data_IF_584185452590
#
_entry.id   IF_584185452590
#
_cell.length_a   1.000
_cell.length_b   1.000
_cell.length_c   1.000
_cell.angle_alpha   90.00
_cell.angle_beta   90.00
_cell.angle_gamma   90.00
#
_symmetry.space_group_name_H-M   'P 1'
#
loop_
_entity.id
_entity.type
_entity.pdbx_description
1 polymer ?
#
# COMPACT_ATOMS: atom_id res chain seq x y z
N UNK A 1 18.12 -2.31 0.96
CA UNK A 1 17.63 -3.02 1.77
C UNK A 1 16.21 -2.48 1.47
N UNK A 2 14.82 -3.08 0.89
CA UNK A 2 13.54 -2.42 0.27
C UNK A 2 13.52 -3.09 1.32
N UNK A 3 11.85 -2.45 2.28
CA UNK A 3 10.79 -3.32 3.42
C UNK A 3 9.68 -4.10 2.57
N UNK A 4 9.74 -5.30 2.44
CA UNK A 4 9.19 -6.17 2.21
C UNK A 4 7.81 -5.60 3.03
N UNK A 5 6.59 -4.84 1.99
CA UNK A 5 5.64 -4.21 2.38
C UNK A 5 4.68 -5.40 0.81
N UNK A 6 3.92 -6.37 1.54
CA UNK A 6 2.69 -5.62 1.54
C UNK A 6 1.61 -7.04 1.83
N UNK A 7 2.13 -7.90 2.81
CA UNK A 7 0.77 -9.20 3.20
C UNK A 7 1.92 -9.55 4.61
N UNK A 8 1.62 -8.90 5.71
CA UNK A 8 1.98 -9.20 7.01
C UNK A 8 1.44 -10.97 6.85
N UNK A 9 2.79 -11.74 6.39
CA UNK A 9 3.19 -13.37 6.20
C UNK A 9 2.66 -13.62 7.69
N UNK A 10 2.96 -12.70 9.27
CA UNK A 10 2.43 -13.04 10.40
C UNK A 10 1.14 -13.57 10.46
N UNK A 11 -0.24 -12.60 9.74
CA UNK A 11 -1.31 -13.09 9.38
C UNK A 11 -1.87 -14.22 8.93
N UNK A 12 -1.09 -14.60 8.18
CA UNK A 12 -1.46 -15.70 6.65
C UNK A 12 -0.97 -17.01 7.91
N UNK A 13 0.33 -16.95 8.64
CA UNK A 13 0.97 -18.00 9.51
C UNK A 13 0.37 -17.78 10.48
N UNK A 14 -0.48 -16.79 11.09
CA UNK A 14 -1.43 -16.82 12.20
C UNK A 14 -3.07 -17.76 11.87
N UNK A 15 -3.31 -17.45 10.66
CA UNK A 15 -4.24 -18.47 10.35
C UNK A 15 -3.87 -20.11 9.82
N UNK A 16 -2.49 -20.03 9.22
CA UNK A 16 -1.86 -21.81 9.39
C UNK A 16 -1.80 -22.27 11.21
N UNK A 17 -1.30 -21.44 12.17
CA UNK A 17 -1.10 -21.97 13.29
C UNK A 17 -2.55 -22.65 13.90
N UNK A 18 -3.35 -21.75 13.12
CA UNK A 18 -4.78 -22.85 14.25
C UNK A 18 -5.12 -24.05 13.84
N UNK A 19 -4.26 -24.66 12.77
CA UNK A 19 -4.89 -26.28 12.05
C UNK A 19 -4.06 -27.11 12.98
N UNK A 20 -4.82 -27.96 13.99
CA UNK A 20 -4.54 -28.93 14.56
C UNK A 20 -5.98 -29.41 13.48
N UNK A 21 -6.13 -30.23 12.95
CA UNK A 21 -7.04 -31.27 12.15
C UNK A 21 -7.79 -31.15 12.99
N UNK A 22 -9.50 -30.71 13.36
CA UNK A 22 -10.55 -30.54 13.67
C UNK A 22 -10.49 -29.98 15.02
N UNK A 23 -10.34 -28.44 14.77
CA UNK A 23 -10.13 -27.57 16.08
C UNK A 23 -10.68 -26.34 15.60
N UNK A 24 -10.78 -26.34 14.83
CA UNK A 24 -11.06 -24.95 14.16
C UNK A 24 -12.44 -24.52 13.14
N UNK A 25 -13.45 -24.09 13.71
CA UNK A 25 -14.48 -23.84 12.99
C UNK A 25 -14.64 -23.27 11.40
N UNK A 26 -15.19 -23.45 10.59
CA UNK A 26 -15.30 -23.17 9.30
C UNK A 26 -15.84 -21.46 9.59
N UNK A 27 -16.36 -20.72 10.34
CA UNK A 27 -16.73 -19.65 10.69
C UNK A 27 -16.04 -19.12 11.32
N UNK A 28 -14.87 -19.71 11.82
CA UNK A 28 -13.39 -18.39 12.55
C UNK A 28 -12.55 -18.40 11.69
N UNK A 29 -12.26 -19.02 10.37
CA UNK A 29 -11.54 -18.84 9.15
C UNK A 29 -12.51 -18.00 8.00
N UNK A 30 -13.48 -18.48 8.39
CA UNK A 30 -14.39 -17.19 7.69
C UNK A 30 -14.08 -15.65 7.91
N UNK A 31 -14.17 -15.70 9.75
CA UNK A 31 -13.83 -14.15 9.93
C UNK A 31 -12.66 -13.62 9.87
N UNK A 32 -11.84 -14.31 10.31
CA UNK A 32 -10.16 -13.73 9.88
C UNK A 32 -9.93 -13.13 8.14
N UNK A 33 -10.50 -14.72 7.56
CA UNK A 33 -10.13 -13.93 6.37
C UNK A 33 -11.14 -12.84 5.66
N UNK A 34 -12.35 -12.26 6.08
CA UNK A 34 -12.69 -11.38 6.21
C UNK A 34 -12.22 -10.20 6.04
N UNK A 35 -11.80 -10.40 7.52
CA UNK A 35 -11.29 -9.21 7.99
C UNK A 35 -9.87 -8.98 7.13
N UNK A 36 -8.89 -9.76 6.55
CA UNK A 36 -7.75 -9.75 6.10
C UNK A 36 -8.39 -9.07 4.70
N UNK A 37 -9.63 -9.53 4.19
CA UNK A 37 -10.06 -9.50 2.73
C UNK A 37 -10.25 -7.59 2.86
N UNK A 38 -11.02 -7.30 3.95
CA UNK A 38 -11.13 -5.81 4.13
C UNK A 38 -9.69 -4.97 4.41
N UNK A 39 -8.87 -5.46 4.83
CA UNK A 39 -7.08 -4.39 4.99
C UNK A 39 -6.84 -4.39 3.64
N UNK A 40 -6.72 -5.64 2.85
CA UNK A 40 -6.26 -5.48 1.38
C UNK A 40 -7.26 -4.73 0.72
N UNK A 41 -8.41 -4.30 0.77
CA UNK A 41 -9.30 -3.31 -0.35
C UNK A 41 -8.73 -2.26 0.20
N UNK A 42 -8.86 -1.93 1.84
CA UNK A 42 -8.50 -0.40 2.00
C UNK A 42 -7.20 -0.02 2.04
N UNK A 43 -6.06 -0.79 1.75
CA UNK A 43 -4.64 -0.44 1.13
C UNK A 43 -4.71 -0.49 -0.41
N UNK A 44 -6.01 -1.45 -1.31
CA UNK A 44 -5.56 -0.61 -3.00
C UNK A 44 -6.57 0.52 -2.71
N UNK A 45 -7.23 1.03 -2.04
CA UNK A 45 -8.17 2.03 -2.10
C UNK A 45 -7.24 3.33 -1.31
N UNK A 46 -5.88 2.74 -0.76
CA UNK A 46 -5.24 4.17 -0.58
C UNK A 46 -3.84 4.38 -1.78
N UNK A 47 -3.23 3.14 -1.94
CA UNK A 47 -2.45 3.04 -3.26
C UNK A 47 -3.42 3.28 -4.46
N UNK A 48 -4.68 3.18 -4.92
CA UNK A 48 -5.40 4.00 -6.18
C UNK A 48 -4.85 5.53 -5.88
N UNK A 49 -5.26 5.89 -4.46
CA UNK A 49 -5.06 7.68 -4.33
C UNK A 49 -3.93 7.89 -4.82
N UNK A 50 -2.94 7.54 -4.14
CA UNK A 50 -1.35 7.34 -4.29
C UNK A 50 -1.31 7.72 -6.30
N UNK A 51 -1.50 6.50 -6.58
CA UNK A 51 -1.38 6.20 -8.36
C UNK A 51 -1.87 7.66 -8.42
N UNK A 52 -3.09 7.95 -8.48
CA UNK A 52 -3.75 9.27 -9.42
C UNK A 52 -3.02 10.65 -9.45
N UNK A 53 -2.57 10.65 -7.54
CA UNK A 53 -1.80 11.54 -7.98
C UNK A 53 -0.44 12.16 -8.62
N UNK A 54 0.29 10.99 -8.54
CA UNK A 54 1.42 10.50 -8.86
C UNK A 54 1.44 10.30 -10.60
N UNK A 55 -0.13 9.91 -11.02
CA UNK A 55 -0.03 10.00 -12.64
C UNK A 55 -0.22 11.37 -12.69
N UNK A 56 -0.89 11.89 -12.21
CA UNK A 56 -1.47 13.72 -12.53
C UNK A 56 0.11 14.50 -12.91
N UNK A 57 1.32 13.94 -11.57
CA UNK A 57 2.32 14.35 -11.65
C UNK A 57 3.46 14.72 -12.77
N UNK A 58 3.50 13.10 -12.87
CA UNK A 58 3.97 12.90 -14.13
C UNK A 58 3.83 13.15 -15.63
N UNK A 59 2.22 13.30 -15.63
CA UNK A 59 1.09 14.18 -17.15
C UNK A 59 1.52 15.46 -17.16
N UNK A 60 1.73 16.11 -15.75
CA UNK A 60 2.56 17.56 -15.69
C UNK A 60 4.09 17.79 -16.29
N UNK A 61 4.56 16.71 -15.71
CA UNK A 61 6.56 16.93 -16.32
C UNK A 61 6.44 16.48 -18.11
N UNK A 62 7.18 17.83 -18.16
CA UNK A 62 7.58 18.23 -19.76
C UNK A 62 9.01 17.36 -19.75
N UNK A 63 9.19 16.79 -19.23
CA UNK A 63 11.05 16.18 -19.26
C UNK A 63 12.24 17.18 -18.92
N UNK A 64 11.68 18.23 -18.61
CA UNK A 64 13.07 19.46 -18.32
C UNK A 64 13.87 19.33 -17.10
N UNK A 65 14.47 20.16 -16.92
CA UNK A 65 15.75 19.98 -15.55
C UNK A 65 14.82 20.52 -14.52
N UNK A 66 15.54 20.37 -13.04
CA UNK A 66 14.72 21.04 -12.35
C UNK A 66 15.72 23.12 -12.05
N UNK A 67 14.35 24.23 -11.75
CA UNK A 67 13.20 23.61 -10.76
C UNK A 67 11.69 22.72 -11.73
N UNK A 68 11.89 22.86 -12.92
CA UNK A 68 10.59 23.23 -13.67
C UNK A 68 9.90 21.33 -13.19
N UNK A 69 10.66 20.18 -13.05
CA UNK A 69 10.29 19.41 -12.25
C UNK A 69 9.59 18.68 -11.70
N UNK A 70 8.23 18.74 -11.90
CA UNK A 70 7.23 18.47 -10.58
C UNK A 70 7.00 17.49 -9.82
N UNK A 71 7.65 16.14 -10.42
CA UNK A 71 7.83 14.86 -10.09
C UNK A 71 8.69 15.16 -8.66
N UNK A 72 9.89 16.30 -8.73
CA UNK A 72 10.97 15.97 -7.88
C UNK A 72 10.08 16.89 -6.48
N UNK A 73 9.20 17.58 -6.92
CA UNK A 73 8.17 18.55 -5.59
C UNK A 73 7.78 17.58 -5.20
N UNK A 74 7.04 16.76 -5.22
CA UNK A 74 5.94 15.69 -4.69
C UNK A 74 7.41 14.79 -4.17
N UNK A 75 8.42 14.39 -4.43
CA UNK A 75 9.43 13.63 -3.38
C UNK A 75 9.55 13.83 -2.69
N UNK A 76 10.05 15.50 -2.57
CA UNK A 76 10.61 16.56 -2.03
C UNK A 76 10.20 16.17 -0.53
N UNK A 77 10.40 15.88 0.59
CA UNK A 77 10.31 16.12 2.15
C UNK A 77 10.10 17.32 2.87
N UNK A 78 10.83 18.44 1.91
CA UNK A 78 10.36 20.12 1.88
C UNK A 78 9.67 20.46 1.11
N UNK A 79 8.90 21.58 1.09
CA UNK A 79 8.16 22.37 0.09
C UNK A 79 9.45 23.28 -0.39
N UNK A 80 10.09 22.88 -1.63
CA UNK A 80 10.95 24.16 -2.38
C UNK A 80 10.43 25.10 -2.55
N UNK A 81 11.33 26.30 -1.41
CA UNK A 81 11.00 27.34 -1.29
C UNK A 81 11.40 28.39 -2.57
N UNK A 82 10.38 28.65 -3.67
CA UNK A 82 10.86 29.68 -4.78
C UNK A 82 11.14 30.82 -4.06
N UNK A 83 12.44 31.59 -4.60
CA UNK A 83 12.54 33.58 -4.27
C UNK A 83 12.72 33.45 -5.55
#
# INVERSE_FOLDING_TARGET
MGANSGFKLKEIKALLALGSPGQVLCGEVRAISTRHLDAIRAKIADLRKRERLLGQTIDRCEGGTPPECPVLDILSPEPRQVS
#
